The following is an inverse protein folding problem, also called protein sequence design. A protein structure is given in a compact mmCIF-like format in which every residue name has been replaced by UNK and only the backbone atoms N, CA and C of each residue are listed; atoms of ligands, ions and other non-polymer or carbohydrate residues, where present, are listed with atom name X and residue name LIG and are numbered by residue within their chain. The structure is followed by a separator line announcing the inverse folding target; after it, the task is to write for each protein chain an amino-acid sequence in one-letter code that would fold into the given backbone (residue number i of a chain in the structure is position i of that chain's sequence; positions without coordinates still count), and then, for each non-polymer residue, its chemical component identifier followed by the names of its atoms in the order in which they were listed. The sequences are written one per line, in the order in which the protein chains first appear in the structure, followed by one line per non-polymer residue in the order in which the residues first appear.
data_IF_924607972221
#
_entry.id   IF_924607972221
#
_cell.length_a   1.000
_cell.length_b   1.000
_cell.length_c   1.000
_cell.angle_alpha   90.00
_cell.angle_beta   90.00
_cell.angle_gamma   90.00
#
_symmetry.space_group_name_H-M   'P 1'
#
loop_
_entity.id
_entity.type
_entity.pdbx_description
1 polymer ?
#
# COMPACT_ATOMS: atom_id res chain seq x y z
N UNK A 1 13.07 24.21 -7.94
CA UNK A 1 13.51 23.22 -8.99
C UNK A 1 14.26 22.78 -9.07
N UNK A 2 15.19 21.32 -8.00
CA UNK A 2 16.62 21.45 -8.31
C UNK A 2 16.57 19.97 -8.86
N UNK A 3 17.55 20.52 -10.38
CA UNK A 3 17.43 19.61 -11.16
C UNK A 3 18.09 18.34 -10.74
N UNK A 4 17.94 17.28 -11.42
CA UNK A 4 18.69 15.82 -11.30
C UNK A 4 20.17 16.13 -11.60
N UNK A 5 20.50 15.69 -10.93
CA UNK A 5 22.11 15.69 -10.98
C UNK A 5 22.13 14.46 -12.34
N UNK A 6 23.26 14.56 -13.39
CA UNK A 6 23.23 13.73 -14.12
C UNK A 6 24.29 12.70 -13.59
N UNK A 7 23.49 11.38 -13.71
CA UNK A 7 24.41 10.09 -12.82
C UNK A 7 23.79 9.71 -11.56
N UNK A 8 22.58 9.71 -11.31
CA UNK A 8 22.21 9.11 -10.12
C UNK A 8 20.72 8.33 -10.63
N UNK A 9 21.57 6.86 -10.60
CA UNK A 9 20.86 6.16 -11.42
C UNK A 9 19.62 5.80 -10.16
N UNK A 10 18.57 6.62 -10.32
CA UNK A 10 17.52 6.66 -8.55
C UNK A 10 16.71 6.15 -9.89
N UNK A 11 16.07 4.83 -8.91
CA UNK A 11 14.15 4.08 -9.81
C UNK A 11 13.63 4.60 -8.55
N UNK A 12 12.75 5.40 -9.04
CA UNK A 12 11.28 6.24 -8.05
C UNK A 12 9.69 4.68 -8.34
N UNK A 13 9.47 4.47 -7.55
CA UNK A 13 8.29 3.79 -7.26
C UNK A 13 6.92 4.63 -6.42
N UNK A 14 6.00 4.61 -6.77
CA UNK A 14 4.98 5.47 -6.28
C UNK A 14 3.78 4.84 -6.35
N UNK A 15 2.80 5.26 -5.61
CA UNK A 15 1.47 4.64 -5.69
C UNK A 15 0.62 5.57 -6.65
N UNK A 16 0.00 5.01 -7.62
CA UNK A 16 -0.52 5.86 -8.95
C UNK A 16 -2.05 6.17 -8.02
N UNK A 17 -2.30 7.50 -8.18
CA UNK A 17 -3.58 7.69 -7.13
C UNK A 17 -5.17 6.93 -8.23
N UNK A 18 -4.87 7.27 -9.54
CA UNK A 18 -5.73 6.67 -9.89
C UNK A 18 -5.98 4.58 -9.61
N UNK A 19 -4.68 4.24 -9.41
CA UNK A 19 -4.91 3.12 -8.90
C UNK A 19 -5.44 2.94 -7.45
N UNK A 20 -4.98 3.40 -6.96
CA UNK A 20 -5.79 3.85 -5.15
C UNK A 20 -6.81 3.42 -5.35
N UNK A 21 -7.60 5.00 -6.01
CA UNK A 21 -8.84 5.04 -6.22
C UNK A 21 -9.53 3.93 -6.94
N UNK A 22 -9.43 3.02 -7.81
CA UNK A 22 -9.99 1.84 -8.29
C UNK A 22 -9.70 0.58 -7.56
N UNK A 23 -8.57 0.76 -6.75
CA UNK A 23 -8.34 -0.16 -5.64
C UNK A 23 -9.57 -0.41 -4.69
N UNK A 24 -9.79 0.60 -4.00
CA UNK A 24 -10.36 1.25 -3.04
C UNK A 24 -12.15 1.28 -3.33
N UNK A 25 -12.47 1.79 -4.51
CA UNK A 25 -13.85 1.44 -5.05
C UNK A 25 -14.06 -0.11 -5.26
N UNK A 26 -13.38 -0.82 -5.42
CA UNK A 26 -13.30 -2.22 -6.13
C UNK A 26 -13.67 -3.39 -4.75
N UNK A 27 -13.11 -2.74 -3.87
CA UNK A 27 -13.05 -3.50 -2.16
C UNK A 27 -14.07 -2.67 -1.11
N UNK A 28 -14.54 -1.29 -1.68
CA UNK A 28 -15.51 -0.77 -0.66
C UNK A 28 -17.11 -1.50 -1.59
N UNK A 29 -16.81 -1.23 -3.31
CA UNK A 29 -18.35 -1.60 -3.50
C UNK A 29 -18.66 -3.38 -3.27
N UNK A 30 -17.39 -4.24 -3.03
CA UNK A 30 -17.39 -5.90 -3.05
C UNK A 30 -18.44 -5.66 -1.32
N UNK A 31 -17.69 -5.32 -0.57
CA UNK A 31 -17.51 -5.19 0.97
C UNK A 31 -19.58 -4.78 1.10
N UNK A 32 -19.76 -3.57 0.71
CA UNK A 32 -20.71 -3.31 0.25
C UNK A 32 -21.87 -3.94 -0.47
N UNK A 33 -22.00 -4.26 -1.23
CA UNK A 33 -22.26 -5.70 -1.96
C UNK A 33 -23.34 -6.65 -0.74
N UNK A 34 -21.55 -7.18 -0.23
CA UNK A 34 -22.06 -8.44 0.40
C UNK A 34 -22.94 -7.69 1.68
N UNK A 35 -22.81 -6.84 2.14
CA UNK A 35 -23.39 -6.24 3.38
C UNK A 35 -24.90 -6.11 2.93
N UNK A 36 -25.04 -5.46 1.75
CA UNK A 36 -26.73 -5.47 1.03
C UNK A 36 -27.45 -6.69 0.72
N UNK A 37 -26.39 -7.83 -0.01
CA UNK A 37 -26.97 -9.30 0.26
C UNK A 37 -27.25 -10.13 1.26
N UNK A 38 -26.64 -9.59 2.61
CA UNK A 38 -26.68 -10.45 3.87
C UNK A 38 -28.31 -9.35 4.30
N UNK A 39 -28.28 -8.00 3.94
CA UNK A 39 -29.54 -7.31 4.51
C UNK A 39 -30.59 -7.86 3.28
N UNK A 40 -30.62 -8.29 2.44
CA UNK A 40 -32.00 -9.11 1.66
C UNK A 40 -32.12 -10.13 2.13
N UNK A 41 -31.03 -10.88 2.28
CA UNK A 41 -31.44 -12.74 3.02
C UNK A 41 -31.94 -12.55 4.32
N UNK A 42 -31.88 -11.54 5.18
CA UNK A 42 -32.15 -11.58 6.32
C UNK A 42 -33.48 -11.16 6.15
N UNK A 43 -34.32 -9.87 5.04
CA UNK A 43 -35.48 -9.54 4.88
C UNK A 43 -36.47 -10.91 4.40
N UNK A 44 -35.97 -11.87 3.72
CA UNK A 44 -36.32 -12.77 3.12
C UNK A 44 -37.22 -14.00 4.31
N UNK A 45 -35.85 -13.94 5.42
CA UNK A 45 -35.71 -15.26 5.87
C UNK A 45 -36.73 -14.83 7.31
N UNK A 46 -37.45 -13.35 7.24
CA UNK A 46 -38.88 -12.78 7.68
C UNK A 46 -40.28 -13.04 7.33
N UNK A 47 -39.88 -13.50 5.87
CA UNK A 47 -41.08 -13.87 5.34
C UNK A 47 -41.38 -12.00 4.55
N UNK A 48 -40.35 -10.91 4.50
CA UNK A 48 -40.82 -9.32 4.06
C UNK A 48 -40.16 -9.87 2.60
N UNK A 49 -40.69 -10.00 1.88
CA UNK A 49 -40.37 -8.79 0.11
C UNK A 49 -39.80 -7.87 0.10
N UNK A 50 -38.84 -7.61 -0.82
CA UNK A 50 -38.06 -6.64 -1.19
C UNK A 50 -38.91 -5.68 -2.19
N UNK A 51 -39.45 -4.53 -1.90
CA UNK A 51 -39.83 -3.84 -2.82
C UNK A 51 -39.40 -3.14 -4.36
N UNK A 52 -39.92 -3.08 -5.09
CA UNK A 52 -39.27 -2.37 -6.34
C UNK A 52 -38.29 -1.31 -5.78
N UNK A 53 -38.75 -0.19 -4.65
CA UNK A 53 -38.20 0.94 -4.68
C UNK A 53 -37.48 0.52 -3.81
N UNK A 54 -37.30 -0.70 -2.90
CA UNK A 54 -35.78 -1.47 -2.33
C UNK A 54 -34.87 -1.70 -3.08
N UNK A 55 -35.39 -2.18 -4.10
CA UNK A 55 -34.70 -2.81 -5.37
C UNK A 55 -33.90 -1.47 -5.99
N UNK A 56 -34.37 -0.25 -6.21
CA UNK A 56 -33.91 0.47 -6.88
C UNK A 56 -32.72 1.17 -5.54
N UNK A 57 -33.23 1.73 -4.44
CA UNK A 57 -32.51 2.19 -3.54
C UNK A 57 -31.16 1.54 -3.45
N UNK A 58 -31.38 -0.07 -3.57
CA UNK A 58 -29.99 -0.70 -3.30
C UNK A 58 -29.37 -0.60 -4.31
N UNK A 59 -29.53 -0.58 -5.53
CA UNK A 59 -29.01 -0.79 -7.03
C UNK A 59 -28.14 1.14 -6.44
N UNK A 60 -29.20 1.79 -6.68
CA UNK A 60 -27.89 3.55 -6.19
C UNK A 60 -26.88 3.40 -5.17
N UNK A 61 -27.25 2.40 -3.92
CA UNK A 61 -26.43 2.73 -3.06
C UNK A 61 -25.21 1.74 -3.13
N UNK A 62 -25.19 0.52 -4.34
CA UNK A 62 -24.01 -0.49 -4.81
C UNK A 62 -23.44 0.79 -5.68
N UNK A 63 -23.54 1.96 -6.12
CA UNK A 63 -22.95 2.48 -7.31
C UNK A 63 -22.32 3.96 -6.11
N UNK A 64 -23.12 4.22 -5.74
CA UNK A 64 -22.91 5.82 -4.82
C UNK A 64 -21.82 5.91 -3.58
N UNK A 65 -22.20 4.72 -2.74
CA UNK A 65 -21.12 4.82 -1.83
C UNK A 65 -19.80 4.41 -1.79
N UNK A 66 -19.42 3.39 -2.49
CA UNK A 66 -18.19 3.41 -2.16
C UNK A 66 -17.66 4.33 -3.84
N UNK A 67 -18.21 4.56 -4.55
CA UNK A 67 -17.47 6.17 -4.83
C UNK A 67 -17.42 7.23 -4.34
N UNK A 68 -18.20 7.59 -3.14
CA UNK A 68 -18.01 8.69 -2.28
C UNK A 68 -16.78 8.05 -1.30
N UNK A 69 -17.01 6.54 -1.07
CA UNK A 69 -15.76 6.46 0.07
C UNK A 69 -14.70 6.46 -0.57
N UNK A 70 -14.77 6.06 -1.94
CA UNK A 70 -12.98 6.22 -2.94
C UNK A 70 -12.48 7.61 -2.90
N UNK A 71 -13.63 8.79 -2.97
CA UNK A 71 -13.23 10.12 -3.15
C UNK A 71 -12.39 10.50 -2.02
N UNK A 72 -13.24 10.06 -1.06
CA UNK A 72 -12.90 10.44 0.77
C UNK A 72 -11.58 10.26 1.00
N UNK A 73 -11.54 8.47 0.51
CA UNK A 73 -9.98 7.67 1.51
C UNK A 73 -8.95 8.63 0.42
N UNK A 74 -9.05 9.01 -0.94
CA UNK A 74 -8.51 9.58 -2.04
C UNK A 74 -7.73 10.94 -1.38
N UNK A 75 -8.97 11.71 -0.88
CA UNK A 75 -8.60 13.47 -0.50
C UNK A 75 -7.87 13.01 0.63
N UNK A 76 -8.13 12.62 1.59
CA UNK A 76 -7.36 12.37 2.75
C UNK A 76 -5.56 11.48 3.05
N UNK A 77 -5.69 10.94 1.85
CA UNK A 77 -4.87 10.06 1.88
C UNK A 77 -3.34 10.93 0.78
N UNK A 78 -4.46 12.05 0.02
CA UNK A 78 -3.41 12.78 -0.90
C UNK A 78 -2.13 13.09 -1.07
N UNK A 79 -1.40 13.04 -0.24
CA UNK A 79 -0.30 13.91 0.27
C UNK A 79 0.69 12.83 1.21
N UNK A 80 -0.19 11.60 1.13
CA UNK A 80 -0.06 10.54 2.15
C UNK A 80 0.61 9.20 2.04
N UNK A 81 0.37 8.89 0.03
CA UNK A 81 0.20 8.12 -0.32
C UNK A 81 1.82 7.29 -0.14
N UNK A 82 2.14 6.00 -0.19
CA UNK A 82 3.30 5.14 -0.23
C UNK A 82 3.95 5.66 -1.44
N UNK A 83 5.47 5.99 -1.45
CA UNK A 83 6.64 5.74 -1.98
C UNK A 83 7.55 5.28 -1.41
N UNK A 84 8.44 5.12 -2.67
CA UNK A 84 10.00 4.02 -2.66
C UNK A 84 11.27 4.87 -3.37
N UNK A 85 12.03 5.20 -3.23
CA UNK A 85 13.40 5.25 -3.69
C UNK A 85 14.76 4.50 -4.05
N UNK A 86 14.92 3.75 -4.73
CA UNK A 86 16.17 2.77 -5.05
C UNK A 86 17.40 4.02 -5.28
N UNK A 87 18.46 4.39 -4.54
CA UNK A 87 19.61 4.96 -5.31
C UNK A 87 20.38 3.90 -5.29
N UNK A 88 22.11 4.38 -5.62
CA UNK A 88 23.22 3.62 -5.73
C UNK A 88 23.60 3.39 -3.91
N UNK A 89 23.31 4.90 -3.11
CA UNK A 89 24.01 4.53 -1.66
C UNK A 89 22.99 3.76 -0.97
N UNK A 90 21.68 3.07 -1.53
CA UNK A 90 20.02 2.63 -0.09
C UNK A 90 19.11 2.58 -0.84
N UNK A 91 17.99 2.29 -0.01
CA UNK A 91 16.42 2.49 -0.26
C UNK A 91 16.22 3.57 1.02
N UNK A 92 15.17 4.18 0.41
CA UNK A 92 14.35 5.14 0.74
C UNK A 92 13.04 4.91 0.80
N UNK A 93 12.04 4.40 1.77
CA UNK A 93 10.46 4.41 1.29
C UNK A 93 9.71 4.70 2.69
N UNK A 94 8.91 4.94 2.06
CA UNK A 94 7.80 5.50 3.18
C UNK A 94 6.06 4.86 2.71
N UNK A 95 5.98 4.25 3.59
CA UNK A 95 4.17 3.74 3.43
C UNK A 95 3.44 4.99 4.12
N UNK A 96 1.85 4.72 3.18
CA UNK A 96 1.28 5.59 3.10
C UNK A 96 0.96 5.97 4.65
N UNK A 97 0.62 7.59 4.73
CA UNK A 97 0.99 7.91 6.29
C UNK A 97 1.89 8.28 6.93
N UNK A 98 3.09 7.26 6.77
CA UNK A 98 4.05 7.01 7.79
C UNK A 98 5.39 7.78 7.39
N UNK A 99 6.18 7.65 8.55
CA UNK A 99 7.60 8.19 7.86
C UNK A 99 8.57 7.84 7.86
N UNK A 100 9.63 8.37 6.91
CA UNK A 100 10.49 7.77 5.79
C UNK A 100 11.10 6.70 6.59
N UNK A 101 11.89 5.93 5.79
CA UNK A 101 12.93 5.06 6.44
C UNK A 101 13.99 4.79 5.37
N UNK A 102 15.24 5.36 5.89
CA UNK A 102 16.17 5.30 4.58
C UNK A 102 17.48 3.74 5.35
N UNK A 103 17.82 3.27 4.30
CA UNK A 103 18.90 2.09 4.79
C UNK A 103 19.70 2.00 3.65
N UNK A 104 20.97 2.20 4.24
CA UNK A 104 21.99 1.95 3.23
C UNK A 104 22.10 0.42 2.80
N UNK A 105 22.35 0.24 1.68
CA UNK A 105 22.39 -1.55 0.90
C UNK A 105 23.60 -2.49 1.51
N UNK A 106 24.33 -1.68 2.45
CA UNK A 106 24.92 -2.69 3.51
C UNK A 106 24.28 -3.21 4.47
N UNK A 107 23.36 -2.50 5.14
CA UNK A 107 22.34 -2.66 5.95
C UNK A 107 21.33 -3.01 5.60
N UNK A 108 20.88 -3.91 4.13
CA UNK A 108 19.92 -4.97 4.24
C UNK A 108 20.19 -6.42 4.23
N UNK A 109 19.90 -6.72 4.83
CA UNK A 109 19.63 -7.94 5.38
C UNK A 109 19.08 -9.00 4.23
N UNK A 110 17.61 -8.58 3.89
CA UNK A 110 17.40 -9.35 2.79
C UNK A 110 15.80 -8.60 2.54
N UNK A 111 15.89 -8.23 1.24
CA UNK A 111 13.92 -8.12 0.74
C UNK A 111 13.57 -9.52 0.93
N UNK A 112 11.93 -9.16 0.92
CA UNK A 112 11.08 -10.08 0.34
C UNK A 112 9.18 -9.67 -0.15
N UNK A 113 8.64 -10.37 -1.03
CA UNK A 113 7.51 -10.03 -0.93
C UNK A 113 6.49 -10.79 -0.38
N UNK A 114 5.46 -10.49 0.37
CA UNK A 114 4.74 -11.32 1.19
C UNK A 114 3.08 -10.52 0.05
N UNK A 115 2.82 -11.26 -0.67
CA UNK A 115 1.49 -11.33 -2.02
C UNK A 115 0.53 -11.39 -1.30
N UNK A 116 -0.62 -10.35 -1.61
CA UNK A 116 -1.88 -10.47 -1.14
C UNK A 116 -2.75 -9.57 -1.57
N UNK A 117 -2.53 -9.89 -3.37
CA UNK A 117 -3.44 -8.98 -4.52
C UNK A 117 -2.77 -7.83 -4.29
N UNK A 118 -3.56 -7.13 -4.35
CA UNK A 118 -3.20 -5.27 -3.88
C UNK A 118 -2.97 -5.07 -2.52
N UNK A 119 -3.03 -5.79 -1.88
CA UNK A 119 -2.26 -5.55 -0.68
C UNK A 119 -1.02 -6.08 -0.19
N UNK A 120 -0.59 -6.57 -1.22
CA UNK A 120 1.10 -7.08 -1.12
C UNK A 120 1.97 -5.86 -0.64
N UNK A 121 3.19 -6.46 0.00
CA UNK A 121 3.92 -6.01 1.52
C UNK A 121 5.38 -6.45 0.80
N UNK A 122 5.43 -5.32 0.84
CA UNK A 122 7.13 -5.50 0.77
C UNK A 122 7.96 -5.75 2.12
N UNK A 123 8.65 -6.75 1.95
CA UNK A 123 9.28 -6.69 3.49
C UNK A 123 10.95 -6.62 3.64
N UNK A 124 10.93 -5.80 4.30
CA UNK A 124 12.40 -5.43 4.34
C UNK A 124 13.05 -5.24 5.46
N UNK A 125 14.23 -6.14 5.60
CA UNK A 125 14.76 -6.87 7.00
C UNK A 125 16.49 -6.43 7.30
N UNK A 126 16.18 -5.78 7.70
CA UNK A 126 17.77 -4.64 8.21
C UNK A 126 18.53 -5.69 8.75
N UNK A 127 20.19 -5.26 9.19
CA UNK A 127 21.08 -6.15 9.51
C UNK A 127 21.09 -6.12 11.15
N UNK A 128 20.91 -4.56 11.33
CA UNK A 128 20.47 -3.84 12.83
C UNK A 128 19.78 -2.95 12.73
N UNK A 129 18.65 -3.84 13.58
CA UNK A 129 17.62 -1.78 13.30
C UNK A 129 18.15 -0.29 13.91
N UNK A 130 19.42 -0.44 14.61
CA UNK A 130 19.82 0.72 14.58
C UNK A 130 20.38 1.54 12.93
N UNK A 131 20.58 0.40 12.43
CA UNK A 131 21.12 0.70 10.71
C UNK A 131 20.08 1.69 10.14
N UNK A 132 18.55 1.58 10.64
CA UNK A 132 17.27 2.10 9.93
C UNK A 132 17.44 3.41 10.18
N UNK A 133 17.57 4.86 9.42
CA UNK A 133 17.26 6.30 9.78
C UNK A 133 15.82 6.58 9.45
N UNK A 134 15.00 6.26 10.41
CA UNK A 134 13.72 7.09 10.58
C UNK A 134 13.94 8.69 10.36
N UNK A 135 13.04 9.30 9.25
CA UNK A 135 13.64 10.65 8.85
C UNK A 135 12.43 11.06 9.80
N UNK A 136 12.78 12.21 10.27
CA UNK A 136 11.97 13.43 11.37
C UNK A 136 10.87 13.53 9.98
N UNK A 137 9.83 14.07 11.02
CA UNK A 137 8.55 14.71 10.02
C UNK A 137 7.15 14.31 10.49
N UNK A 138 6.31 14.46 10.07
CA UNK A 138 4.72 14.73 10.51
C UNK A 138 4.40 13.11 9.77
N UNK A 139 4.36 11.85 10.67
CA UNK A 139 3.23 11.07 10.13
C UNK A 139 3.70 10.50 11.34
N UNK A 140 3.01 8.96 11.34
CA UNK A 140 2.62 8.06 12.05
C UNK A 140 4.11 7.04 11.99
N UNK A 141 4.62 5.76 12.79
CA UNK A 141 5.67 5.33 12.83
C UNK A 141 6.12 4.52 11.96
N UNK A 142 7.11 4.03 11.25
CA UNK A 142 7.31 2.87 10.26
C UNK A 142 6.78 1.56 10.54
N UNK A 143 6.01 1.20 9.79
CA UNK A 143 5.11 -0.14 10.19
C UNK A 143 5.97 -1.24 10.49
N UNK A 144 5.99 -1.53 11.63
CA UNK A 144 7.50 -2.82 11.86
C UNK A 144 6.62 -4.38 12.97
N UNK A 145 7.26 -4.93 12.15
CA UNK A 145 7.20 -6.53 12.51
C UNK A 145 8.58 -7.05 12.96
N UNK A 146 8.02 -7.54 14.63
CA UNK A 146 9.39 -8.32 15.64
C UNK A 146 9.25 -9.75 14.94
N UNK A 147 10.07 -10.38 14.70
CA UNK A 147 9.76 -11.84 14.33
C UNK A 147 11.01 -12.51 14.77
N UNK A 148 10.86 -13.08 15.87
CA UNK A 148 12.23 -13.37 17.25
C UNK A 148 12.73 -11.73 17.46
N UNK A 149 14.43 -12.57 17.66
CA UNK A 149 14.79 -11.09 17.46
C UNK A 149 15.18 -10.13 16.27
N UNK A 150 14.56 -10.51 15.15
CA UNK A 150 14.39 -9.63 13.44
C UNK A 150 13.14 -8.33 13.71
N UNK A 151 13.77 -7.37 13.31
CA UNK A 151 12.72 -6.77 12.57
C UNK A 151 13.06 -6.24 11.39
N UNK A 152 11.86 -6.65 10.93
CA UNK A 152 11.24 -6.33 9.61
C UNK A 152 10.13 -4.88 9.59
N UNK A 153 10.47 -4.32 8.19
CA UNK A 153 9.90 -3.38 7.77
C UNK A 153 8.93 -3.29 7.11
N UNK A 154 7.79 -3.17 7.02
CA UNK A 154 6.84 -3.87 6.12
C UNK A 154 6.34 -2.10 4.93
N UNK A 155 6.08 -2.20 3.75
CA UNK A 155 5.58 -1.49 2.99
C UNK A 155 4.64 -1.48 2.05
N UNK A 156 3.36 -1.10 2.02
CA UNK A 156 2.18 -1.54 1.19
C UNK A 156 2.64 -1.39 -0.15
N UNK A 157 3.56 -2.81 -1.22
CA UNK A 157 3.66 -2.11 -2.70
C UNK A 157 3.17 -2.37 -3.58
N UNK A 158 1.52 -3.53 -3.39
CA UNK A 158 0.94 -4.15 -4.10
C UNK A 158 -0.01 -3.06 -5.19
N UNK A 159 -0.11 -1.47 -5.14
CA UNK A 159 -0.44 -0.69 -6.14
C UNK A 159 0.57 0.01 -6.48
N UNK A 160 1.82 0.35 -6.10
CA UNK A 160 2.75 1.27 -6.90
C UNK A 160 3.29 0.56 -8.06
N UNK A 161 3.49 1.34 -8.90
CA UNK A 161 4.11 1.65 -10.52
C UNK A 161 5.51 1.68 -10.34
N UNK A 162 6.39 1.53 -11.00
CA UNK A 162 6.16 0.02 -11.41
C UNK A 162 6.03 -1.23 -10.31
N UNK A 163 5.08 -2.38 -10.89
CA UNK A 163 4.67 -3.19 -10.10
C UNK A 163 5.69 -3.74 -8.94
N UNK A 164 4.89 -4.92 -8.46
CA UNK A 164 5.79 -5.32 -6.87
C UNK A 164 7.07 -6.38 -8.10
N UNK A 165 6.99 -6.95 -8.51
CA UNK A 165 8.04 -7.71 -9.20
C UNK A 165 9.12 -7.42 -9.55
N UNK A 166 8.77 -5.88 -10.61
CA UNK A 166 9.61 -5.12 -11.19
C UNK A 166 10.33 -4.46 -9.68
N UNK A 167 10.02 -3.95 -8.81
CA UNK A 167 10.64 -3.50 -7.46
C UNK A 167 11.45 -4.58 -6.72
N UNK A 168 10.84 -5.81 -6.64
CA UNK A 168 11.91 -7.10 -6.19
C UNK A 168 12.81 -6.68 -7.34
N UNK A 169 13.08 -7.08 -8.62
CA UNK A 169 13.96 -7.77 -9.32
C UNK A 169 14.74 -6.22 -9.29
N UNK A 170 14.92 -5.02 -9.09
CA UNK A 170 15.47 -3.85 -9.11
C UNK A 170 16.10 -4.49 -7.58
N UNK A 171 15.94 -4.54 -6.55
CA UNK A 171 16.08 -4.56 -5.19
C UNK A 171 17.03 -5.57 -5.14
N UNK A 172 17.05 -6.97 -5.63
CA UNK A 172 17.51 -8.19 -5.65
C UNK A 172 19.07 -7.74 -6.61
N UNK A 173 19.06 -6.92 -7.43
CA UNK A 173 20.12 -6.32 -8.25
C UNK A 173 21.05 -5.49 -7.87
N UNK A 174 19.98 -4.85 -6.72
CA UNK A 174 21.47 -3.59 -5.81
C UNK A 174 21.77 -4.26 -4.35
N UNK A 175 21.17 -5.59 -4.28
CA UNK A 175 21.82 -5.76 -2.45
C UNK A 175 23.08 -6.56 -3.04
N UNK A 176 24.18 -6.25 -2.58
CA UNK A 176 25.04 -7.16 -2.91
C UNK A 176 24.95 -8.58 -2.46
N UNK A 177 25.73 -9.77 -3.24
CA UNK A 177 25.39 -10.91 -2.98
C UNK A 177 26.61 -11.05 -2.12
N UNK A 178 26.38 -11.74 -0.94
CA UNK A 178 26.74 -12.20 0.07
C UNK A 178 27.43 -13.51 0.01
N UNK A 179 29.13 -13.47 -0.71
CA UNK A 179 29.60 -14.91 -1.26
C UNK A 179 30.32 -14.97 0.72
#
# INVERSE_FOLDING_TARGET
MAQPVPGDDTVRFVQPRGLVFVTVLWVVALAWAVCRGLYVLVLLAFGIRPTPADIVTIAESLLLVPAVAACLVLLVAWNRLGWLHSSVHGITFAATGRRAVSLPWSAVASVGLRHAGPFTELVVIPTSAAAATVQPGRGRPPRVRRRGRETAYLVDVGVMSPGPNVLLAELHRRIPSRV
#
